data_IF_886437254694
#
_entry.id   IF_886437254694
#
_cell.length_a   1.000
_cell.length_b   1.000
_cell.length_c   1.000
_cell.angle_alpha   90.00
_cell.angle_beta   90.00
_cell.angle_gamma   90.00
#
_symmetry.space_group_name_H-M   'P 1'
#
loop_
_entity.id
_entity.type
_entity.pdbx_description
1 polymer ?
#
# COMPACT_ATOMS: atom_id res chain seq x y z
N UNK A 1 23.48 -36.41 7.53
CA UNK A 1 23.70 -35.31 8.09
C UNK A 1 22.43 -34.10 7.43
N UNK A 2 21.53 -34.44 8.44
CA UNK A 2 20.08 -33.60 7.97
C UNK A 2 19.52 -33.10 9.43
N UNK A 3 20.05 -31.39 9.52
CA UNK A 3 19.24 -30.72 10.32
C UNK A 3 18.25 -30.59 9.55
N UNK A 4 16.63 -30.48 10.60
CA UNK A 4 15.61 -30.05 10.76
C UNK A 4 15.35 -29.19 11.87
N UNK A 5 14.93 -27.85 11.88
CA UNK A 5 14.78 -27.05 12.66
C UNK A 5 13.31 -27.29 12.96
N UNK A 6 12.88 -27.30 14.22
CA UNK A 6 11.08 -27.43 14.55
C UNK A 6 10.94 -26.23 15.52
N UNK A 7 10.52 -25.56 15.09
CA UNK A 7 9.68 -24.45 16.16
C UNK A 7 8.39 -25.10 16.99
N UNK A 8 8.49 -24.94 18.38
CA UNK A 8 7.09 -25.20 19.00
C UNK A 8 6.80 -24.06 19.50
N UNK A 9 5.41 -23.75 19.07
CA UNK A 9 4.62 -22.52 20.27
C UNK A 9 3.54 -23.04 21.71
N UNK A 10 3.50 -22.69 22.22
CA UNK A 10 3.02 -22.86 23.21
C UNK A 10 1.84 -21.77 23.53
N UNK A 11 0.54 -22.51 23.53
CA UNK A 11 -0.23 -23.28 24.43
C UNK A 11 -1.04 -24.10 24.31
N UNK A 12 -1.44 -25.43 24.60
CA UNK A 12 -2.80 -26.10 24.47
C UNK A 12 -2.88 -27.18 23.88
N UNK A 13 -2.16 -28.28 24.67
CA UNK A 13 -2.82 -29.63 24.38
C UNK A 13 -2.68 -30.78 23.41
N UNK A 14 -2.07 -31.47 22.78
CA UNK A 14 -2.19 -33.04 23.25
C UNK A 14 -0.66 -33.44 22.90
N UNK A 15 -0.37 -34.13 24.35
CA UNK A 15 1.00 -35.23 23.80
C UNK A 15 0.64 -36.57 23.89
N UNK A 16 1.36 -37.30 22.48
CA UNK A 16 1.33 -38.69 22.79
C UNK A 16 2.83 -38.85 23.09
N UNK A 17 2.92 -39.95 23.55
CA UNK A 17 4.30 -40.72 24.94
C UNK A 17 4.92 -41.30 23.82
N UNK A 18 6.96 -41.13 23.64
CA UNK A 18 7.82 -41.60 23.15
C UNK A 18 8.67 -41.89 24.55
N UNK A 19 8.66 -43.35 24.67
CA UNK A 19 9.60 -43.71 25.95
C UNK A 19 10.74 -44.02 25.37
N UNK A 20 11.70 -43.51 26.00
CA UNK A 20 13.50 -44.19 25.98
C UNK A 20 14.52 -43.36 27.11
N UNK A 21 14.35 -44.46 28.41
CA UNK A 21 15.58 -44.04 29.08
C UNK A 21 15.92 -43.12 30.05
N UNK A 22 15.93 -43.77 31.34
CA UNK A 22 16.32 -42.67 32.56
C UNK A 22 17.98 -41.97 32.42
N UNK A 23 18.01 -40.99 33.29
CA UNK A 23 18.93 -40.25 34.22
C UNK A 23 18.75 -38.97 34.60
N UNK A 24 17.82 -38.99 36.22
CA UNK A 24 17.67 -37.42 36.73
C UNK A 24 18.61 -37.00 37.02
N UNK A 25 19.57 -35.87 36.54
CA UNK A 25 20.05 -34.97 38.00
C UNK A 25 19.64 -33.58 37.62
N UNK A 26 19.16 -33.19 39.22
CA UNK A 26 19.31 -31.92 39.05
C UNK A 26 20.36 -31.17 39.23
N UNK A 27 19.88 -30.25 37.99
CA UNK A 27 20.26 -28.90 38.26
C UNK A 27 19.14 -27.81 38.39
N UNK A 28 19.64 -27.03 39.85
CA UNK A 28 18.71 -25.83 39.88
C UNK A 28 19.22 -24.79 39.39
N UNK A 29 18.89 -24.68 37.78
CA UNK A 29 19.08 -23.42 37.16
C UNK A 29 18.50 -22.67 37.74
N UNK A 30 19.42 -21.50 38.54
CA UNK A 30 18.46 -20.03 38.62
C UNK A 30 18.56 -19.40 37.50
N UNK A 31 17.43 -19.72 36.58
CA UNK A 31 17.37 -18.71 35.40
C UNK A 31 16.93 -17.24 36.18
N UNK A 32 17.80 -16.33 36.17
CA UNK A 32 17.77 -15.04 35.86
C UNK A 32 16.18 -14.58 35.40
N UNK A 33 14.95 -14.41 35.79
CA UNK A 33 14.35 -13.81 34.88
C UNK A 33 14.49 -12.44 34.49
N UNK A 34 15.32 -12.50 32.83
CA UNK A 34 15.16 -11.53 32.29
C UNK A 34 13.83 -11.05 32.15
N UNK A 35 12.65 -10.34 32.59
CA UNK A 35 12.12 -9.35 31.89
C UNK A 35 12.72 -8.77 30.78
N UNK A 36 12.94 -9.55 29.76
CA UNK A 36 12.70 -8.41 28.33
C UNK A 36 11.57 -7.75 27.91
N UNK A 37 11.46 -7.18 28.37
CA UNK A 37 10.23 -6.26 27.65
C UNK A 37 10.05 -6.50 26.03
N UNK A 38 9.16 -7.63 25.85
CA UNK A 38 8.74 -7.37 24.54
C UNK A 38 8.45 -6.53 24.18
N UNK A 39 9.21 -6.05 23.05
CA UNK A 39 9.57 -4.80 22.38
C UNK A 39 8.27 -4.71 21.20
N UNK A 40 7.53 -3.52 21.85
CA UNK A 40 6.25 -3.12 20.96
C UNK A 40 6.46 -2.47 19.41
N UNK A 41 6.24 -3.24 18.65
CA UNK A 41 6.67 -2.29 17.05
C UNK A 41 5.47 -1.39 16.75
N UNK A 42 6.15 -0.29 16.63
CA UNK A 42 5.12 0.93 16.02
C UNK A 42 5.59 0.95 14.44
N UNK A 43 4.66 0.17 13.27
CA UNK A 43 4.95 0.29 12.23
C UNK A 43 3.95 1.11 11.24
N UNK A 44 4.64 2.13 10.26
CA UNK A 44 4.32 3.15 9.61
C UNK A 44 3.52 2.16 8.42
N UNK A 45 2.41 2.68 7.64
CA UNK A 45 2.28 2.31 6.18
C UNK A 45 2.60 3.00 5.07
N UNK A 46 2.76 2.22 4.36
CA UNK A 46 3.20 2.93 2.83
C UNK A 46 2.12 3.00 2.16
N UNK A 47 1.87 4.10 1.25
CA UNK A 47 0.58 4.59 0.27
C UNK A 47 1.68 4.91 -0.68
N UNK A 48 0.84 4.43 -2.03
CA UNK A 48 1.05 5.16 -3.30
C UNK A 48 -0.14 6.31 -3.47
N UNK A 49 0.77 7.53 -4.42
CA UNK A 49 -0.77 7.82 -4.58
C UNK A 49 -0.47 9.59 -5.92
N UNK A 50 -0.60 10.11 -6.71
CA UNK A 50 -0.70 11.36 -7.53
C UNK A 50 -0.19 12.38 -6.91
N UNK A 51 0.29 13.48 -7.58
CA UNK A 51 0.13 15.02 -7.27
C UNK A 51 -0.78 15.73 -7.34
N UNK A 52 -1.58 16.40 -6.23
CA UNK A 52 -2.34 16.88 -5.40
C UNK A 52 -3.45 15.76 -5.24
N UNK A 53 -3.05 14.58 -5.01
CA UNK A 53 -4.54 13.54 -4.23
C UNK A 53 -4.12 13.60 -2.58
N UNK A 54 -5.06 13.27 -1.85
CA UNK A 54 -5.00 12.93 -0.69
C UNK A 54 -4.92 11.55 -0.37
N UNK A 55 -3.90 10.82 0.51
CA UNK A 55 -3.61 9.49 0.81
C UNK A 55 -3.62 9.39 2.06
N UNK A 56 -3.81 8.48 2.73
CA UNK A 56 -3.82 7.76 4.25
C UNK A 56 -3.18 6.77 4.17
N UNK A 57 -1.83 7.25 5.12
CA UNK A 57 -0.84 5.96 5.93
C UNK A 57 -1.31 5.48 7.67
N UNK A 58 -1.24 4.69 7.83
CA UNK A 58 -1.21 4.22 9.01
C UNK A 58 -0.59 3.96 9.86
N UNK A 59 -0.44 4.14 11.19
CA UNK A 59 -0.05 3.87 12.16
C UNK A 59 -0.12 2.24 12.91
N UNK A 60 0.42 1.73 12.64
CA UNK A 60 0.04 0.16 13.89
C UNK A 60 0.87 -0.11 15.12
N UNK A 61 0.17 -0.70 15.83
CA UNK A 61 1.01 -0.99 16.70
C UNK A 61 1.05 -2.60 17.40
N UNK A 62 1.76 -3.42 16.92
CA UNK A 62 1.72 -4.79 17.17
C UNK A 62 1.19 -6.00 18.30
N UNK A 63 1.38 -5.09 19.91
CA UNK A 63 0.96 -5.92 20.79
C UNK A 63 0.39 -4.20 21.45
N UNK A 64 -0.80 -4.08 21.09
CA UNK A 64 -1.50 -2.74 21.91
C UNK A 64 -1.81 -2.83 23.02
N UNK A 65 -2.21 -4.26 23.52
CA UNK A 65 -2.86 -4.52 24.77
C UNK A 65 -2.35 -3.82 26.43
N UNK A 66 -1.07 -3.72 26.19
CA UNK A 66 -0.52 -3.12 27.51
C UNK A 66 -0.36 -1.16 27.25
N UNK A 67 -0.46 -1.03 26.07
CA UNK A 67 -0.41 0.45 25.21
C UNK A 67 -1.13 1.24 26.03
N UNK A 68 -0.67 2.06 27.00
CA UNK A 68 -1.94 3.17 27.74
C UNK A 68 -1.51 4.50 27.02
N UNK A 69 -0.36 5.37 26.48
CA UNK A 69 -0.32 6.38 25.82
C UNK A 69 0.47 6.31 24.93
N UNK A 70 0.57 7.16 23.90
CA UNK A 70 1.66 7.86 23.10
C UNK A 70 1.96 9.30 22.89
N UNK A 71 3.26 9.48 22.88
CA UNK A 71 3.60 10.20 22.44
C UNK A 71 4.32 10.27 21.45
N UNK A 72 4.63 11.40 20.14
CA UNK A 72 5.59 10.95 19.51
C UNK A 72 5.42 12.23 18.38
N UNK A 73 6.70 12.61 17.39
CA UNK A 73 6.39 13.74 16.54
C UNK A 73 6.31 12.69 15.50
N UNK A 74 5.65 13.06 14.21
CA UNK A 74 5.70 12.55 12.84
C UNK A 74 6.34 13.38 12.04
N UNK A 75 7.81 12.75 11.57
CA UNK A 75 8.67 13.33 10.47
C UNK A 75 8.40 13.32 9.06
N UNK A 76 8.29 13.91 8.07
CA UNK A 76 8.17 13.72 6.63
C UNK A 76 8.42 15.06 6.30
N UNK A 77 8.75 14.97 4.67
CA UNK A 77 9.10 16.37 3.86
C UNK A 77 7.69 17.27 3.86
N UNK A 78 7.94 18.40 4.09
CA UNK A 78 7.32 19.47 4.04
C UNK A 78 6.93 20.27 3.06
N UNK A 79 8.06 19.96 2.15
CA UNK A 79 8.36 20.68 1.01
C UNK A 79 7.31 19.53 -0.08
N UNK A 80 7.01 18.39 -0.14
CA UNK A 80 6.27 17.53 -0.91
C UNK A 80 5.26 17.25 -0.60
N UNK A 81 4.79 17.40 1.05
CA UNK A 81 3.98 16.64 1.65
C UNK A 81 3.28 17.81 2.92
N UNK A 82 2.09 17.76 2.80
CA UNK A 82 1.16 18.27 4.35
C UNK A 82 0.14 16.97 4.47
N UNK A 83 0.26 17.62 5.90
CA UNK A 83 -0.13 16.43 6.81
C UNK A 83 -1.48 17.41 7.72
N UNK A 84 -2.96 16.86 6.79
CA UNK A 84 -3.80 17.37 6.90
C UNK A 84 -5.10 17.63 8.14
N UNK A 85 -4.86 15.98 8.40
CA UNK A 85 -5.15 15.75 9.71
C UNK A 85 -5.10 14.31 10.11
N UNK A 86 -4.71 14.19 11.39
CA UNK A 86 -4.54 12.65 12.31
C UNK A 86 -5.64 12.45 12.99
N UNK A 87 -5.67 11.05 13.23
CA UNK A 87 -7.49 10.35 13.85
C UNK A 87 -7.15 8.92 14.06
N UNK A 88 -7.01 8.20 15.66
CA UNK A 88 -7.52 7.18 15.85
C UNK A 88 -8.69 6.26 15.59
N UNK A 89 -8.66 5.35 15.69
CA UNK A 89 -9.93 4.75 15.33
C UNK A 89 -10.94 4.30 16.67
N UNK A 90 -10.72 5.09 17.40
CA UNK A 90 -11.37 5.32 18.60
C UNK A 90 -10.54 4.09 19.91
N UNK A 91 -9.74 4.24 20.11
CA UNK A 91 -8.64 3.43 21.04
C UNK A 91 -8.17 4.40 22.23
N UNK A 92 -7.52 5.66 21.53
CA UNK A 92 -7.33 6.30 23.20
C UNK A 92 -8.63 7.31 23.12
N UNK A 93 -8.80 7.53 24.49
CA UNK A 93 -10.12 8.17 25.08
C UNK A 93 -9.67 9.65 24.89
N UNK A 94 -8.46 10.57 24.97
CA UNK A 94 -7.91 11.00 24.69
C UNK A 94 -6.95 11.41 23.56
N UNK A 95 -7.18 12.29 22.64
CA UNK A 95 -6.02 12.21 21.15
C UNK A 95 -5.68 13.94 21.10
N UNK A 96 -4.52 14.27 20.88
CA UNK A 96 -4.64 15.62 20.61
C UNK A 96 -3.13 15.49 19.20
N UNK A 97 -3.40 16.64 18.51
CA UNK A 97 -2.19 16.68 17.55
C UNK A 97 -2.39 18.25 17.56
N UNK A 98 -0.58 18.55 17.74
CA UNK A 98 -0.40 20.28 17.36
C UNK A 98 -0.73 20.76 15.95
N UNK A 99 -0.19 21.72 16.01
CA UNK A 99 0.31 22.41 14.44
C UNK A 99 1.20 21.55 14.09
N UNK A 100 1.52 21.87 12.68
CA UNK A 100 2.84 21.52 11.97
C UNK A 100 4.10 22.42 12.13
N UNK A 101 5.02 22.27 12.59
CA UNK A 101 6.67 23.06 12.32
C UNK A 101 6.98 22.80 11.31
N UNK A 102 7.50 23.13 10.65
CA UNK A 102 8.30 23.32 9.72
C UNK A 102 9.56 22.34 10.18
N UNK A 103 10.04 21.22 9.32
CA UNK A 103 11.28 20.75 9.75
C UNK A 103 11.49 19.85 10.81
N UNK A 104 10.68 19.85 11.41
CA UNK A 104 10.15 19.20 13.11
C UNK A 104 8.77 18.06 12.86
N UNK A 105 7.92 18.64 12.09
CA UNK A 105 6.95 17.91 12.14
C UNK A 105 5.88 17.90 13.20
N UNK A 106 4.81 17.11 13.07
CA UNK A 106 3.69 16.93 13.65
C UNK A 106 3.81 16.16 14.80
N UNK A 107 3.38 17.07 15.95
CA UNK A 107 3.55 16.14 16.97
C UNK A 107 2.18 15.16 17.55
N UNK A 108 2.03 14.29 17.86
CA UNK A 108 0.55 13.50 18.75
C UNK A 108 0.87 13.27 20.10
N UNK A 109 -0.16 13.77 20.80
CA UNK A 109 -0.35 13.30 22.40
C UNK A 109 -1.65 12.34 22.88
N UNK A 110 -1.25 11.56 23.22
CA UNK A 110 -2.51 9.81 23.31
C UNK A 110 -2.46 9.30 24.60
N UNK A 111 -3.60 9.08 25.24
CA UNK A 111 -4.03 8.46 26.79
C UNK A 111 -5.24 7.60 26.72
N UNK A 112 -5.25 6.61 27.01
CA UNK A 112 -6.54 5.96 27.45
C UNK A 112 -6.29 5.43 28.87
N UNK A 113 -7.61 5.66 29.57
CA UNK A 113 -7.61 5.12 31.33
C UNK A 113 -7.65 3.69 31.27
N UNK A 114 -7.64 2.54 30.04
CA UNK A 114 -8.06 1.29 30.15
C UNK A 114 -7.20 0.71 29.31
N UNK A 115 -6.66 -0.16 30.04
CA UNK A 115 -5.36 -1.37 29.37
C UNK A 115 -6.44 -2.35 28.91
N UNK A 116 -6.10 -3.08 27.51
CA UNK A 116 -7.21 -4.05 26.99
C UNK A 116 -6.54 -4.73 25.52
N UNK A 117 -7.15 -6.14 25.55
CA UNK A 117 -6.93 -5.97 23.49
C UNK A 117 -7.54 -5.83 22.65
N UNK A 118 -7.49 -4.38 22.23
CA UNK A 118 -7.71 -3.75 21.07
C UNK A 118 -6.68 -3.37 19.98
N UNK A 119 -7.10 -3.68 18.90
CA UNK A 119 -6.50 -2.96 18.01
C UNK A 119 -6.05 -1.39 17.82
N UNK A 120 -5.00 -1.10 18.14
CA UNK A 120 -4.32 0.46 17.85
C UNK A 120 -4.26 0.96 16.27
N UNK A 121 -4.75 1.60 15.56
CA UNK A 121 -4.80 2.34 14.50
C UNK A 121 -4.79 3.62 14.21
N UNK A 122 -3.64 4.28 14.00
CA UNK A 122 -4.09 6.02 13.60
C UNK A 122 -3.94 6.21 12.37
N UNK A 123 -4.59 7.20 11.88
CA UNK A 123 -4.38 7.25 10.73
C UNK A 123 -4.00 8.99 10.58
N UNK A 124 -3.01 8.88 9.47
CA UNK A 124 -2.77 10.49 8.85
C UNK A 124 -2.72 10.58 7.44
N UNK A 125 -3.73 11.53 7.46
CA UNK A 125 -4.71 12.03 6.38
C UNK A 125 -3.48 12.86 5.48
N UNK A 126 -2.31 12.52 4.56
CA UNK A 126 -1.36 13.92 4.00
C UNK A 126 -2.07 13.96 2.35
N UNK A 127 -1.66 15.02 2.15
CA UNK A 127 -1.91 15.57 0.91
C UNK A 127 -0.77 15.61 0.06
N UNK A 128 -0.80 15.06 -0.99
CA UNK A 128 0.75 15.36 -2.37
C UNK A 128 0.12 16.85 -2.64
N UNK A 129 1.70 17.02 -2.46
CA UNK A 129 1.36 18.99 -2.54
C UNK A 129 1.17 18.49 -4.60
N UNK A 130 0.23 19.74 -5.72
CA UNK A 130 0.78 19.59 -6.85
C UNK A 130 1.85 20.28 -6.86
N UNK A 131 3.17 20.38 -8.24
CA UNK A 131 4.22 21.10 -8.57
C UNK A 131 3.92 22.17 -8.75
N UNK A 132 2.61 22.92 -8.75
CA UNK A 132 2.57 24.31 -8.87
C UNK A 132 2.82 24.92 -7.40
N UNK A 133 3.09 23.92 -6.32
CA UNK A 133 2.85 23.90 -4.85
C UNK A 133 4.31 23.65 -4.30
N UNK A 134 4.93 22.96 -5.13
CA UNK A 134 6.39 22.88 -4.58
C UNK A 134 7.81 24.22 -5.15
N UNK A 135 8.60 24.21 -4.61
CA UNK A 135 9.72 25.19 -4.81
C UNK A 135 10.55 24.51 -5.77
N UNK A 136 10.43 23.18 -5.87
CA UNK A 136 11.63 22.75 -7.06
C UNK A 136 10.60 22.67 -8.58
N UNK A 137 8.81 22.71 -8.53
CA UNK A 137 8.43 22.65 -9.46
C UNK A 137 8.44 21.58 -10.25
N UNK A 138 8.31 20.42 -9.47
CA UNK A 138 8.05 18.84 -10.21
C UNK A 138 8.40 18.34 -8.23
N UNK A 139 7.28 17.23 -8.20
CA UNK A 139 7.02 16.43 -7.46
C UNK A 139 6.94 14.92 -7.93
N UNK A 140 8.25 14.35 -7.36
CA UNK A 140 8.54 12.52 -7.75
C UNK A 140 9.19 12.06 -6.47
N UNK A 141 9.41 11.03 -6.59
CA UNK A 141 10.03 9.71 -5.95
C UNK A 141 9.28 9.28 -4.35
N UNK A 142 10.24 8.97 -3.69
CA UNK A 142 9.88 8.21 -2.36
C UNK A 142 10.33 9.31 -1.04
N UNK A 143 8.76 9.62 -0.43
CA UNK A 143 8.87 10.44 0.63
C UNK A 143 8.78 9.54 1.89
N UNK A 144 9.68 9.13 2.55
CA UNK A 144 9.78 8.73 4.38
C UNK A 144 8.94 9.16 4.90
N UNK A 145 8.34 8.73 5.86
CA UNK A 145 7.22 8.91 6.94
C UNK A 145 7.89 7.88 8.00
N UNK A 146 8.11 8.88 9.44
CA UNK A 146 8.74 8.34 10.40
C UNK A 146 8.26 8.49 11.48
N UNK A 147 8.32 8.30 12.95
CA UNK A 147 8.13 8.79 14.07
C UNK A 147 9.19 8.92 14.93
N UNK A 148 9.14 10.18 15.46
CA UNK A 148 10.35 10.03 16.45
C UNK A 148 9.73 10.48 17.99
N UNK A 149 10.74 9.86 19.43
CA UNK A 149 10.19 10.10 20.21
C UNK A 149 10.09 11.84 20.57
N UNK A 150 8.85 12.54 21.05
CA UNK A 150 8.98 14.04 21.29
C UNK A 150 9.69 14.12 22.68
N UNK A 151 10.49 15.45 22.86
CA UNK A 151 10.82 16.23 23.70
C UNK A 151 9.62 16.95 24.44
N UNK A 152 8.88 16.37 25.90
CA UNK A 152 7.98 16.85 26.39
C UNK A 152 8.21 17.78 27.69
N UNK A 153 8.40 18.91 27.70
CA UNK A 153 7.98 20.02 28.90
C UNK A 153 6.32 20.20 29.03
N UNK A 154 6.40 19.17 30.70
CA UNK A 154 5.34 19.11 31.19
C UNK A 154 5.44 19.24 32.69
N UNK A 155 5.77 20.22 33.20
CA UNK A 155 6.13 20.29 35.09
C UNK A 155 4.75 19.67 35.21
N UNK A 156 3.73 19.90 35.66
CA UNK A 156 2.81 19.23 36.47
C UNK A 156 2.48 17.97 36.75
N UNK A 157 2.70 17.31 35.55
CA UNK A 157 3.26 15.80 35.53
C UNK A 157 4.71 14.90 35.89
N UNK A 158 5.41 16.26 36.69
CA UNK A 158 6.71 15.45 37.05
C UNK A 158 7.52 15.72 35.79
N UNK A 159 7.29 16.17 34.78
CA UNK A 159 8.46 16.19 33.30
C UNK A 159 9.12 17.16 33.44
N UNK A 160 10.61 17.65 33.84
CA UNK A 160 11.59 18.30 33.18
C UNK A 160 12.18 18.25 32.04
N UNK A 161 12.83 19.90 32.00
CA UNK A 161 13.37 20.38 30.26
C UNK A 161 14.36 19.35 30.22
N UNK A 162 15.03 18.49 29.13
CA UNK A 162 15.43 17.47 28.72
C UNK A 162 15.12 16.15 28.70
N UNK A 163 13.73 15.63 29.22
CA UNK A 163 13.09 14.28 29.81
C UNK A 163 12.55 13.73 28.75
N UNK A 164 13.39 12.62 27.57
CA UNK A 164 12.87 12.01 26.73
C UNK A 164 12.20 10.95 27.27
N UNK A 165 10.82 11.42 26.85
CA UNK A 165 9.93 10.38 26.65
C UNK A 165 9.61 9.08 25.65
N UNK A 166 9.33 7.76 26.23
CA UNK A 166 9.03 6.68 25.27
C UNK A 166 7.90 6.88 24.12
N UNK A 167 8.29 6.86 23.12
CA UNK A 167 7.34 7.03 22.39
C UNK A 167 5.91 6.26 22.98
N UNK A 168 5.93 5.38 23.46
CA UNK A 168 4.76 4.26 24.15
C UNK A 168 5.12 3.93 25.40
N UNK A 169 4.11 3.92 26.63
CA UNK A 169 4.14 3.71 27.93
C UNK A 169 2.80 3.18 28.25
N UNK A 170 2.97 2.42 28.87
CA UNK A 170 1.89 1.44 29.47
C UNK A 170 1.14 1.36 30.77
N UNK A 171 0.02 1.17 31.42
CA UNK A 171 -0.08 1.02 32.57
C UNK A 171 0.00 0.32 33.36
N UNK A 172 0.79 1.05 34.64
CA UNK A 172 1.25 -0.02 35.54
C UNK A 172 0.29 -0.48 36.62
N UNK A 173 -0.54 -1.63 36.25
CA UNK A 173 -2.12 -2.01 37.22
C UNK A 173 -1.64 -2.37 38.77
N UNK A 174 -0.32 -2.43 39.01
CA UNK A 174 0.22 -2.91 39.96
C UNK A 174 0.39 -1.32 41.35
N UNK A 175 0.63 -0.13 40.60
CA UNK A 175 0.64 1.01 40.71
C UNK A 175 -0.96 2.02 41.04
N UNK A 176 -1.23 2.52 42.09
CA UNK A 176 -2.50 3.47 41.98
C UNK A 176 -1.82 4.41 40.74
N UNK A 177 -2.04 5.29 39.60
CA UNK A 177 -2.25 6.45 38.88
C UNK A 177 -2.60 7.48 40.05
N UNK A 178 -3.16 7.85 40.53
CA UNK A 178 -3.72 8.87 41.56
C UNK A 178 -2.88 8.98 42.79
N UNK A 179 -2.03 8.20 43.39
CA UNK A 179 -1.32 8.28 44.47
C UNK A 179 0.40 8.47 43.89
N UNK A 180 0.81 8.06 42.98
CA UNK A 180 2.04 7.87 42.18
C UNK A 180 1.92 8.13 40.82
N UNK A 181 1.62 9.01 39.74
CA UNK A 181 1.67 9.24 38.40
C UNK A 181 2.79 8.85 37.81
N UNK A 182 3.78 9.12 38.32
CA UNK A 182 5.27 9.13 37.73
C UNK A 182 5.79 7.57 37.87
N UNK A 183 5.01 7.05 38.46
CA UNK A 183 5.85 5.69 38.55
C UNK A 183 4.58 4.53 37.64
N UNK A 184 3.30 4.95 37.76
CA UNK A 184 2.24 4.43 37.30
C UNK A 184 2.30 3.69 35.87
N UNK A 185 3.54 4.13 35.15
CA UNK A 185 3.46 3.91 33.59
C UNK A 185 4.27 3.23 33.31
N UNK A 186 4.58 1.70 32.56
CA UNK A 186 6.13 1.00 32.06
C UNK A 186 6.36 1.98 30.96
N UNK A 187 7.53 1.89 31.03
CA UNK A 187 8.36 2.32 29.66
C UNK A 187 8.01 1.20 28.63
N UNK A 188 7.44 1.10 27.70
CA UNK A 188 7.89 0.26 26.76
C UNK A 188 9.06 0.07 25.68
N UNK A 189 9.71 -0.57 25.54
CA UNK A 189 10.62 -0.39 24.88
C UNK A 189 9.88 -0.33 23.24
N UNK A 190 10.30 0.43 22.23
CA UNK A 190 9.58 0.77 21.07
C UNK A 190 10.60 0.59 19.89
N UNK A 191 10.44 -0.61 19.19
CA UNK A 191 11.05 -0.39 18.02
C UNK A 191 9.93 0.18 16.47
N UNK A 192 10.68 1.28 15.82
CA UNK A 192 10.06 1.88 14.81
C UNK A 192 10.83 1.80 13.82
N UNK A 193 9.33 1.34 12.83
CA UNK A 193 9.44 0.93 11.31
C UNK A 193 8.79 2.00 10.49
N UNK A 194 9.38 2.42 9.84
CA UNK A 194 9.33 3.37 8.68
C UNK A 194 8.63 3.39 7.54
N UNK A 195 7.12 4.20 7.29
CA UNK A 195 6.99 4.05 6.06
C UNK A 195 7.27 5.07 4.92
N UNK A 196 6.14 5.28 3.91
CA UNK A 196 6.77 5.97 2.47
C UNK A 196 5.78 6.41 2.14
N UNK A 197 5.55 7.31 1.30
CA UNK A 197 4.97 7.91 0.43
C UNK A 197 5.04 7.75 -0.75
N UNK A 198 4.69 6.90 -2.05
CA UNK A 198 5.39 6.65 -3.33
C UNK A 198 4.76 7.66 -4.45
N UNK A 199 5.32 8.29 -4.76
CA UNK A 199 4.32 9.55 -6.18
C UNK A 199 4.37 8.35 -7.61
N UNK A 200 3.06 7.96 -7.83
CA UNK A 200 2.13 7.76 -9.37
C UNK A 200 1.72 8.86 -9.83
N UNK A 201 2.58 9.00 -10.99
CA UNK A 201 2.17 10.13 -11.26
C UNK A 201 1.01 10.49 -12.06
N UNK A 202 1.53 9.36 -13.80
CA UNK A 202 0.00 9.27 -14.42
C UNK A 202 -1.27 8.01 -13.41
N UNK A 203 -0.62 7.27 -12.66
CA UNK A 203 -1.72 6.67 -11.65
C UNK A 203 -2.17 5.19 -12.64
N UNK A 204 -1.13 4.91 -13.22
CA UNK A 204 -1.16 3.61 -14.41
C UNK A 204 -0.96 2.33 -13.33
N UNK A 205 -0.07 2.46 -11.98
CA UNK A 205 0.57 1.70 -11.32
C UNK A 205 1.67 1.28 -10.64
N UNK A 206 2.85 2.18 -11.69
CA UNK A 206 4.32 1.69 -11.16
C UNK A 206 4.15 3.41 -11.08
N UNK A 207 5.33 3.36 -9.89
CA UNK A 207 6.09 4.18 -9.35
C UNK A 207 6.70 5.45 -10.08
N UNK A 208 7.21 6.76 -9.97
CA UNK A 208 7.92 7.04 -10.64
C UNK A 208 9.39 6.99 -10.68
N UNK A 209 10.01 5.95 -9.04
CA UNK A 209 10.88 5.39 -9.27
C UNK A 209 11.20 4.06 -9.92
N UNK A 210 10.29 3.42 -9.70
CA UNK A 210 9.87 2.05 -10.54
C UNK A 210 10.00 2.62 -12.10
N UNK A 211 9.16 3.60 -12.70
CA UNK A 211 9.30 3.92 -13.89
C UNK A 211 10.96 4.13 -14.49
N UNK A 212 11.36 5.29 -13.89
CA UNK A 212 12.46 5.22 -13.91
C UNK A 212 13.88 4.21 -14.37
N UNK A 213 13.13 3.14 -13.36
CA UNK A 213 14.55 1.77 -13.62
C UNK A 213 13.95 1.15 -14.34
N UNK A 214 12.65 1.17 -15.23
CA UNK A 214 11.95 0.37 -16.73
C UNK A 214 12.80 1.21 -17.62
N UNK A 215 12.49 2.20 -17.62
CA UNK A 215 13.50 3.23 -18.68
C UNK A 215 11.20 3.63 -19.16
N UNK A 216 10.30 3.67 -18.36
CA UNK A 216 8.98 4.37 -19.08
C UNK A 216 8.86 5.58 -18.73
N UNK A 217 8.06 6.40 -19.24
CA UNK A 217 7.35 7.84 -19.21
C UNK A 217 6.60 7.86 -17.66
N UNK A 218 6.97 8.88 -17.06
CA UNK A 218 6.14 9.25 -15.86
C UNK A 218 5.06 9.84 -15.85
N UNK A 219 5.26 10.61 -16.93
CA UNK A 219 3.98 11.49 -17.03
C UNK A 219 2.66 10.75 -18.42
N UNK A 220 3.03 9.58 -18.96
CA UNK A 220 2.51 8.97 -19.48
C UNK A 220 2.13 7.34 -19.44
N UNK A 221 0.77 6.66 -19.15
CA UNK A 221 0.57 5.47 -18.28
C UNK A 221 0.65 4.37 -19.65
N UNK A 222 0.99 4.72 -20.72
CA UNK A 222 0.88 3.98 -21.70
C UNK A 222 2.71 4.25 -22.61
N UNK A 223 3.67 4.03 -22.68
CA UNK A 223 4.89 4.49 -23.05
C UNK A 223 5.27 4.22 -24.05
N UNK A 224 4.62 3.09 -24.74
CA UNK A 224 5.19 2.65 -25.46
C UNK A 224 3.51 2.31 -27.21
N UNK A 225 2.71 3.49 -26.60
CA UNK A 225 1.11 3.39 -27.01
C UNK A 225 0.71 2.13 -27.67
N UNK A 226 0.92 0.99 -27.08
CA UNK A 226 0.33 -0.06 -27.91
C UNK A 226 -1.93 -0.10 -27.56
N UNK A 227 -1.87 0.35 -26.06
CA UNK A 227 -2.87 0.65 -25.64
C UNK A 227 -2.91 -0.85 -24.55
N UNK A 228 -1.97 -0.78 -23.84
CA UNK A 228 -1.77 -1.42 -22.36
C UNK A 228 -0.86 -0.58 -21.78
N UNK A 229 -1.34 -0.31 -20.52
CA UNK A 229 -0.79 0.76 -19.05
C UNK A 229 1.07 -0.17 -18.64
N UNK A 230 1.48 0.61 -19.07
CA UNK A 230 3.08 -0.06 -18.48
C UNK A 230 3.23 -0.86 -17.02
N UNK A 231 2.41 -0.04 -15.97
CA UNK A 231 1.98 -0.98 -14.76
C UNK A 231 1.30 -1.93 -15.09
N UNK A 232 0.46 -2.33 -16.26
CA UNK A 232 -0.43 -4.01 -16.20
C UNK A 232 0.53 -4.55 -16.83
N UNK A 233 1.41 -4.12 -18.33
CA UNK A 233 2.36 -5.09 -18.88
C UNK A 233 3.44 -5.69 -17.75
N UNK A 234 4.11 -4.71 -16.71
CA UNK A 234 5.03 -5.18 -16.12
C UNK A 234 4.11 -6.23 -14.98
N UNK A 235 3.61 -6.29 -14.49
CA UNK A 235 2.38 -7.41 -13.32
C UNK A 235 2.39 -7.86 -14.42
N UNK A 236 1.74 -8.70 -15.63
CA UNK A 236 1.76 -9.34 -16.44
C UNK A 236 3.39 -9.68 -17.59
N UNK A 237 4.32 -9.25 -16.81
CA UNK A 237 5.58 -9.87 -17.32
C UNK A 237 5.56 -9.60 -18.80
N UNK A 238 4.97 -8.64 -19.53
CA UNK A 238 4.78 -7.84 -20.83
C UNK A 238 5.90 -7.25 -20.69
N UNK A 239 6.58 -6.17 -22.11
CA UNK A 239 7.39 -5.32 -21.90
C UNK A 239 6.64 -3.86 -22.43
N UNK A 240 6.93 -2.73 -21.67
CA UNK A 240 6.42 -1.70 -21.46
C UNK A 240 7.51 -0.77 -22.47
N UNK A 241 8.03 -1.23 -23.77
CA UNK A 241 8.68 -0.52 -24.08
C UNK A 241 8.84 -1.23 -25.51
N UNK A 242 8.24 -2.35 -26.25
CA UNK A 242 7.63 -3.08 -26.99
C UNK A 242 6.28 -2.94 -27.58
N UNK A 243 5.85 -2.24 -28.17
CA UNK A 243 4.58 -2.01 -28.71
C UNK A 243 3.95 -2.78 -29.71
N UNK A 244 4.93 -4.48 -29.64
CA UNK A 244 5.01 -5.37 -30.64
C UNK A 244 4.08 -6.33 -30.02
N UNK A 245 4.18 -6.57 -28.62
CA UNK A 245 3.77 -7.38 -27.45
C UNK A 245 2.34 -7.66 -27.36
N UNK A 246 1.78 -6.30 -27.60
CA UNK A 246 -0.08 -6.62 -27.28
C UNK A 246 -0.53 -7.10 -28.40
N UNK A 247 0.18 -7.82 -29.48
CA UNK A 247 -0.09 -8.61 -30.54
C UNK A 247 0.51 -10.10 -30.70
N UNK A 248 1.28 -10.52 -29.27
CA UNK A 248 1.78 -11.84 -29.13
C UNK A 248 0.32 -12.82 -28.18
N UNK A 249 0.35 -13.44 -28.92
CA UNK A 249 -0.40 -15.02 -27.40
C UNK A 249 0.58 -15.57 -27.00
N UNK A 250 0.53 -15.00 -25.66
CA UNK A 250 1.49 -15.34 -24.72
C UNK A 250 1.35 -16.61 -24.17
N UNK A 251 0.23 -16.93 -24.00
CA UNK A 251 -0.04 -18.33 -23.32
C UNK A 251 -1.16 -19.26 -24.30
N UNK A 252 -1.21 -18.83 -25.46
CA UNK A 252 -1.19 -20.02 -27.06
C UNK A 252 -3.14 -20.15 -26.64
N UNK A 253 -3.64 -19.74 -26.39
CA UNK A 253 -5.10 -19.66 -26.39
C UNK A 253 -5.70 -19.14 -27.83
N UNK A 254 -5.05 -18.22 -28.29
CA UNK A 254 -5.91 -18.07 -29.55
C UNK A 254 -6.46 -16.50 -29.26
N UNK A 255 -5.41 -15.73 -28.67
CA UNK A 255 -6.25 -14.24 -27.85
C UNK A 255 -4.72 -13.67 -27.56
N UNK A 256 -4.76 -12.46 -28.06
CA UNK A 256 -3.51 -11.28 -27.71
C UNK A 256 -3.48 -11.03 -26.97
N UNK A 257 -2.08 -10.28 -26.38
CA UNK A 257 -1.95 -9.59 -24.81
C UNK A 257 -3.30 -8.34 -24.87
N UNK A 258 -3.05 -7.52 -25.67
CA UNK A 258 -4.13 -6.60 -25.94
C UNK A 258 -6.08 -6.80 -25.83
N UNK A 259 -5.88 -7.66 -26.04
CA UNK A 259 -7.37 -8.40 -26.34
C UNK A 259 -7.86 -8.99 -25.00
N UNK A 260 -6.75 -9.64 -24.39
CA UNK A 260 -7.06 -10.23 -22.99
C UNK A 260 -6.87 -9.15 -21.63
N UNK A 261 -6.17 -7.76 -21.89
CA UNK A 261 -6.34 -6.67 -21.40
C UNK A 261 -7.66 -5.59 -21.35
N UNK A 262 -8.07 -5.77 -22.55
CA UNK A 262 -9.64 -5.21 -22.71
C UNK A 262 -10.51 -5.99 -22.29
N UNK A 263 -10.63 -7.37 -21.76
CA UNK A 263 -11.82 -8.03 -21.59
C UNK A 263 -11.51 -8.26 -19.92
N UNK A 264 -10.40 -8.00 -19.48
CA UNK A 264 -9.81 -8.29 -18.32
C UNK A 264 -9.73 -9.70 -17.93
N UNK A 265 -9.26 -10.34 -18.66
CA UNK A 265 -8.63 -11.74 -19.17
C UNK A 265 -7.24 -12.05 -18.30
N UNK A 266 -6.75 -12.80 -17.82
CA UNK A 266 -5.35 -13.27 -17.86
C UNK A 266 -4.20 -13.73 -18.89
N UNK A 267 -3.46 -12.97 -19.75
CA UNK A 267 -2.45 -13.12 -20.85
C UNK A 267 -1.44 -14.17 -20.54
N UNK A 268 -1.49 -14.94 -18.82
CA UNK A 268 -0.49 -15.98 -18.97
C UNK A 268 -1.28 -17.66 -18.79
N UNK A 269 -2.83 -17.49 -18.83
CA UNK A 269 -3.27 -18.34 -18.31
C UNK A 269 -4.82 -18.75 -19.69
N UNK A 270 -4.35 -19.63 -20.91
CA UNK A 270 -5.15 -20.03 -21.61
C UNK A 270 -6.40 -20.61 -20.96
N UNK A 271 -6.54 -20.68 -19.78
CA UNK A 271 -8.16 -21.05 -19.31
C UNK A 271 -9.15 -19.65 -18.84
N UNK A 272 -8.24 -18.45 -19.28
CA UNK A 272 -9.00 -17.70 -18.67
C UNK A 272 -8.72 -16.69 -19.57
N UNK A 273 -10.07 -16.33 -20.53
CA UNK A 273 -9.91 -16.42 -22.04
C UNK A 273 -11.28 -15.40 -22.51
N UNK A 274 -11.17 -14.45 -23.01
CA UNK A 274 -12.33 -13.74 -23.88
C UNK A 274 -13.18 -15.01 -24.28
N UNK A 275 -14.96 -14.61 -23.87
CA UNK A 275 -15.60 -15.53 -24.07
C UNK A 275 -17.10 -14.38 -25.06
N UNK A 276 -17.06 -13.14 -25.58
CA UNK A 276 -17.63 -12.07 -25.95
C UNK A 276 -17.02 -11.51 -27.26
N UNK A 277 -17.27 -11.63 -28.21
CA UNK A 277 -16.96 -10.81 -29.61
C UNK A 277 -17.04 -9.05 -29.45
N UNK A 278 -16.02 -8.92 -29.43
CA UNK A 278 -16.19 -6.89 -29.43
C UNK A 278 -16.34 -6.46 -30.29
N UNK A 279 -15.98 -7.02 -31.52
CA UNK A 279 -16.71 -6.45 -32.69
C UNK A 279 -17.95 -6.96 -33.42
N UNK A 280 -18.72 -7.78 -32.78
CA UNK A 280 -19.54 -7.96 -33.54
C UNK A 280 -21.36 -7.00 -33.12
N UNK A 281 -20.99 -5.76 -33.76
CA UNK A 281 -22.24 -4.68 -33.97
C UNK A 281 -23.43 -4.90 -33.88
N UNK A 282 -23.93 -6.19 -34.76
CA UNK A 282 -25.33 -6.32 -34.76
C UNK A 282 -25.91 -7.50 -34.31
N UNK A 283 -25.01 -8.08 -33.11
CA UNK A 283 -25.49 -9.10 -32.24
C UNK A 283 -26.11 -10.35 -33.26
N UNK A 284 -25.14 -10.77 -33.60
CA UNK A 284 -25.44 -12.15 -34.39
C UNK A 284 -24.68 -13.14 -34.10
N UNK A 285 -23.82 -13.16 -33.72
CA UNK A 285 -22.75 -14.20 -33.09
C UNK A 285 -21.71 -14.02 -33.93
N UNK A 286 -21.63 -13.04 -34.94
CA UNK A 286 -20.39 -13.40 -35.83
C UNK A 286 -19.48 -12.07 -36.15
N UNK A 287 -18.22 -11.61 -36.79
CA UNK A 287 -18.14 -10.95 -37.17
C UNK A 287 -17.60 -11.17 -38.51
N UNK A 288 -17.91 -10.21 -39.82
CA UNK A 288 -17.91 -10.54 -41.10
C UNK A 288 -18.20 -8.79 -41.77
N UNK A 289 -18.72 -9.31 -42.75
CA UNK A 289 -18.40 -8.14 -43.74
C UNK A 289 -19.01 -6.75 -43.39
N UNK A 290 -20.34 -6.74 -42.91
CA UNK A 290 -21.24 -5.88 -42.11
C UNK A 290 -20.12 -5.40 -41.00
N UNK A 291 -19.77 -5.45 -40.64
CA UNK A 291 -19.05 -4.84 -39.15
C UNK A 291 -17.77 -4.17 -39.61
N UNK A 292 -17.59 -4.87 -40.49
CA UNK A 292 -16.11 -4.25 -41.74
C UNK A 292 -16.67 -3.09 -42.03
N UNK A 293 -17.71 -3.02 -42.85
CA UNK A 293 -18.48 -1.77 -43.64
C UNK A 293 -18.91 -0.57 -42.79
N UNK A 294 -19.02 -1.06 -41.06
CA UNK A 294 -19.47 -0.26 -39.91
C UNK A 294 -18.11 0.93 -39.73
N UNK A 295 -17.04 0.07 -39.47
CA UNK A 295 -15.38 0.33 -38.84
C UNK A 295 -14.55 0.87 -40.09
N UNK A 296 -14.97 0.32 -41.39
CA UNK A 296 -14.75 1.35 -42.24
C UNK A 296 -15.33 3.09 -42.24
N UNK A 297 -15.97 2.73 -42.06
CA UNK A 297 -17.13 3.78 -42.20
C UNK A 297 -16.71 4.72 -40.36
N UNK A 298 -15.77 4.31 -39.73
CA UNK A 298 -16.07 5.30 -38.64
C UNK A 298 -14.58 5.63 -38.49
N UNK A 299 -13.50 4.94 -39.06
CA UNK A 299 -11.98 4.66 -38.85
C UNK A 299 -11.53 6.29 -39.30
N UNK A 300 -10.88 7.10 -38.23
CA UNK A 300 -10.41 8.22 -38.16
C UNK A 300 -11.42 9.00 -37.56
N UNK A 301 -12.59 8.83 -37.30
CA UNK A 301 -13.47 9.50 -36.02
C UNK A 301 -13.40 9.69 -35.31
N UNK A 302 -13.41 10.88 -34.48
CA UNK A 302 -12.63 10.80 -32.89
C UNK A 302 -14.32 11.72 -32.25
N UNK A 303 -13.77 11.88 -31.24
CA UNK A 303 -15.24 12.28 -30.03
C UNK A 303 -16.04 10.90 -30.32
N UNK A 304 -15.95 10.06 -30.09
CA UNK A 304 -16.79 8.60 -29.86
C UNK A 304 -17.34 8.68 -28.06
N UNK A 305 -17.62 10.16 -27.43
CA UNK A 305 -17.50 10.33 -26.09
C UNK A 305 -19.68 9.93 -25.76
N UNK A 306 -20.21 9.61 -26.87
CA UNK A 306 -21.30 8.59 -26.18
C UNK A 306 -22.17 7.74 -27.20
N UNK A 307 -21.50 6.41 -27.75
CA UNK A 307 -22.30 5.19 -27.37
C UNK A 307 -22.80 5.74 -29.42
N UNK A 308 -21.89 6.00 -30.23
CA UNK A 308 -22.42 5.85 -31.63
C UNK A 308 -21.16 5.14 -32.44
N UNK A 309 -20.23 5.53 -31.87
CA UNK A 309 -18.85 4.59 -32.92
C UNK A 309 -18.96 3.00 -32.29
N UNK A 310 -19.72 2.02 -33.25
CA UNK A 310 -19.32 0.88 -33.23
C UNK A 310 -17.72 0.68 -33.12
N UNK A 311 -17.44 1.29 -33.78
CA UNK A 311 -15.56 0.69 -34.19
C UNK A 311 -14.42 1.02 -33.04
N UNK A 312 -15.39 1.89 -31.94
CA UNK A 312 -14.10 2.16 -30.73
C UNK A 312 -14.29 1.20 -30.10
N UNK A 313 -13.58 -0.29 -30.28
CA UNK A 313 -13.35 -1.34 -29.31
C UNK A 313 -12.45 -1.45 -27.96
N UNK A 314 -11.46 -0.12 -27.97
CA UNK A 314 -10.87 -0.18 -26.99
C UNK A 314 -11.62 0.91 -25.79
N UNK A 315 -12.16 1.79 -26.58
CA UNK A 315 -13.19 2.82 -25.81
C UNK A 315 -12.69 3.63 -25.33
N UNK A 316 -11.32 4.23 -26.02
CA UNK A 316 -10.76 5.39 -26.10
C UNK A 316 -11.03 6.62 -26.66
N UNK A 317 -12.08 6.48 -27.28
CA UNK A 317 -13.31 7.87 -27.50
C UNK A 317 -12.95 7.83 -29.53
N UNK A 318 -11.67 7.25 -29.69
CA UNK A 318 -11.19 7.38 -31.37
C UNK A 318 -11.38 6.16 -31.79
N UNK A 319 -11.48 5.95 -33.20
CA UNK A 319 -11.83 4.48 -34.30
C UNK A 319 -10.38 4.89 -35.00
N UNK A 320 -9.38 4.32 -34.11
CA UNK A 320 -8.24 4.05 -34.83
C UNK A 320 -6.93 2.97 -35.45
N UNK A 321 -6.30 2.70 -35.47
CA UNK A 321 -5.38 1.56 -35.90
C UNK A 321 -5.63 0.33 -35.03
N UNK A 322 -5.68 1.10 -33.44
CA UNK A 322 -5.76 -0.40 -32.61
C UNK A 322 -6.92 -0.94 -32.72
N UNK A 323 -8.24 -0.13 -33.08
CA UNK A 323 -9.57 -0.65 -33.08
C UNK A 323 -9.32 -1.81 -34.56
N UNK A 324 -8.88 -0.95 -34.96
CA UNK A 324 -8.68 -2.31 -36.81
C UNK A 324 -7.98 -3.36 -36.44
N UNK A 325 -7.35 -3.47 -35.65
CA UNK A 325 -6.21 -4.55 -35.02
C UNK A 325 -7.19 -5.33 -34.06
N UNK A 326 -7.39 -5.24 -33.51
CA UNK A 326 -9.04 -6.16 -32.44
C UNK A 326 -9.65 -6.67 -33.49
N UNK A 327 -10.23 -6.02 -34.23
CA UNK A 327 -11.11 -6.03 -35.22
C UNK A 327 -10.79 -7.53 -36.36
N UNK A 328 -9.62 -7.51 -36.37
CA UNK A 328 -9.04 -8.79 -37.39
C UNK A 328 -8.47 -9.48 -36.56
N UNK A 329 -8.52 -9.54 -35.24
CA UNK A 329 -8.51 -10.77 -34.71
C UNK A 329 -9.41 -11.12 -34.63
N UNK A 330 -11.04 -11.11 -34.25
CA UNK A 330 -11.88 -11.37 -34.32
C UNK A 330 -13.02 -11.97 -35.87
N UNK A 331 -12.18 -11.39 -37.06
CA UNK A 331 -12.55 -11.14 -38.33
C UNK A 331 -12.85 -12.64 -38.90
N UNK A 332 -14.31 -13.13 -39.03
CA UNK A 332 -14.32 -14.36 -39.40
C UNK A 332 -14.34 -15.42 -38.49
N UNK A 333 -14.51 -14.92 -37.02
CA UNK A 333 -14.78 -16.07 -35.84
C UNK A 333 -16.42 -15.95 -35.78
N UNK A 334 -17.22 -17.21 -35.12
CA UNK A 334 -18.28 -17.83 -35.36
C UNK A 334 -18.40 -18.18 -33.84
#
# INVERSE_FOLDING_TARGET
>A
MDVRFQIHTRAGGVRRYLFVGAVFIWFFVFSPVFNEATAVTLSVGSVVGSPGENVQAKILIDDSSEVAGLVCTVRYDTSALTLESVSDNGFFDVFTSSDEIAGVGRSISAARAQTGEATCEITLDFRIKTDEETDDGYVTGDYEITVMPTVLNYPPAGYDTDTTINILWGLDTSQDPFTNPGLAYPKLTTEVLAGKISIDRDGDGLTDVEENALGTDRDNQDTDADGMPDGWEVEQRLNPLDSSDSFVDLDGDGFCNLREYISATNPRKSSSKPSKLIADFNDDDDVDGYELSELAREFQTSNCASSTCYGDLDGNGVVDQTDLRLFVEEFGRN
#
